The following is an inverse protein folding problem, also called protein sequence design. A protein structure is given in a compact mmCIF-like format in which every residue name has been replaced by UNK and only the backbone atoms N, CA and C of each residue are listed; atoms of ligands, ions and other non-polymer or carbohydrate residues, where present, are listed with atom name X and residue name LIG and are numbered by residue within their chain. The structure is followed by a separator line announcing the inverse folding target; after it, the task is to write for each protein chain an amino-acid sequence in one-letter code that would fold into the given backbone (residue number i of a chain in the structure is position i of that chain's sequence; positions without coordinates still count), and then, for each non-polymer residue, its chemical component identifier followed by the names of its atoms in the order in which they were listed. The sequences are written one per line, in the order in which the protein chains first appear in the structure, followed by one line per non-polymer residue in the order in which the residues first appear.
data_IF_132597328432
#
_entry.id   IF_132597328432
#
_cell.length_a   1.000
_cell.length_b   1.000
_cell.length_c   1.000
_cell.angle_alpha   90.00
_cell.angle_beta   90.00
_cell.angle_gamma   90.00
#
_symmetry.space_group_name_H-M   'P 1'
#
loop_
_entity.id
_entity.type
_entity.pdbx_description
1 polymer ?
#
# COMPACT_ATOMS: atom_id res chain seq x y z
N UNK A 1 -15.67 21.77 25.22
CA UNK A 1 -15.77 20.20 24.87
C UNK A 1 -16.16 19.57 25.99
N UNK A 2 -17.45 18.97 25.68
CA UNK A 2 -18.52 18.01 26.25
C UNK A 2 -17.73 17.01 26.82
N UNK A 3 -17.68 16.77 28.33
CA UNK A 3 -17.06 15.13 28.81
C UNK A 3 -17.17 14.28 28.62
N UNK A 4 -18.31 13.84 27.78
CA UNK A 4 -18.76 12.18 27.38
C UNK A 4 -17.44 12.35 26.15
N UNK A 5 -16.92 13.76 25.65
CA UNK A 5 -16.00 13.21 24.19
C UNK A 5 -14.72 12.95 24.51
N UNK A 6 -14.56 13.87 25.98
CA UNK A 6 -13.05 13.43 26.54
C UNK A 6 -12.73 12.26 26.84
N UNK A 7 -13.99 11.30 27.64
CA UNK A 7 -14.11 9.78 27.84
C UNK A 7 -13.71 8.88 26.77
N UNK A 8 -14.61 9.05 25.59
CA UNK A 8 -14.39 8.45 24.45
C UNK A 8 -13.20 8.26 23.22
N UNK A 9 -12.56 9.84 23.50
CA UNK A 9 -11.08 9.95 22.97
C UNK A 9 -10.07 9.11 23.93
N UNK A 10 -10.39 9.45 25.20
CA UNK A 10 -8.95 8.39 26.18
C UNK A 10 -9.65 6.80 25.69
N UNK A 11 -11.20 6.82 25.78
CA UNK A 11 -11.01 4.98 25.49
C UNK A 11 -10.61 4.86 24.36
N UNK A 12 -10.67 5.26 22.69
CA UNK A 12 -10.01 4.79 21.80
C UNK A 12 -8.66 5.33 21.70
N UNK A 13 -8.04 6.11 22.78
CA UNK A 13 -6.52 5.77 22.36
C UNK A 13 -5.79 5.03 23.17
N UNK A 14 -6.49 4.07 24.59
CA UNK A 14 -6.03 3.42 25.11
C UNK A 14 -6.53 2.13 24.25
N UNK A 15 -7.23 1.55 23.56
CA UNK A 15 -7.64 0.79 22.55
C UNK A 15 -6.63 0.77 21.37
N UNK A 16 -6.31 2.02 20.72
CA UNK A 16 -5.23 2.38 19.83
C UNK A 16 -4.00 1.66 20.26
N UNK A 17 -3.78 2.14 21.44
CA UNK A 17 -2.68 1.87 22.23
C UNK A 17 -2.08 -0.04 22.56
N UNK A 18 -3.00 -0.73 22.56
CA UNK A 18 -3.11 -1.91 22.88
C UNK A 18 -3.34 -2.40 21.56
N UNK A 19 -3.95 -1.92 20.70
CA UNK A 19 -4.09 -2.36 19.50
C UNK A 19 -3.03 -3.09 18.84
N UNK A 20 -1.99 -1.52 18.50
CA UNK A 20 -0.95 -1.25 18.18
C UNK A 20 0.32 -2.11 18.61
N UNK A 21 0.24 -2.31 20.35
CA UNK A 21 1.35 -3.31 20.70
C UNK A 21 1.22 -5.19 20.40
N UNK A 22 -0.59 -5.23 20.41
CA UNK A 22 -0.61 -6.81 19.81
C UNK A 22 -0.17 -6.89 18.21
N UNK A 23 -0.69 -6.07 17.34
CA UNK A 23 -0.06 -5.71 15.70
C UNK A 23 1.30 -6.04 16.05
N UNK A 24 2.49 -5.63 16.35
CA UNK A 24 3.84 -5.44 16.72
C UNK A 24 4.31 -6.12 17.12
N UNK A 25 3.97 -6.98 18.29
CA UNK A 25 4.06 -8.49 18.79
C UNK A 25 4.09 -9.77 17.77
N UNK A 26 2.91 -9.59 17.07
CA UNK A 26 2.00 -10.38 16.08
C UNK A 26 3.08 -10.46 14.82
N UNK A 27 3.65 -9.30 14.57
CA UNK A 27 3.81 -9.49 12.83
C UNK A 27 5.48 -9.72 13.35
N UNK A 28 5.99 -9.08 14.62
CA UNK A 28 7.31 -9.83 14.75
C UNK A 28 7.62 -11.34 15.08
N UNK A 29 6.51 -12.25 15.34
CA UNK A 29 6.43 -13.27 15.61
C UNK A 29 6.41 -14.17 14.16
N UNK A 30 5.21 -13.16 13.12
CA UNK A 30 5.03 -14.08 11.73
C UNK A 30 6.31 -13.43 11.27
N UNK A 31 6.87 -12.53 10.96
CA UNK A 31 8.26 -12.21 10.53
C UNK A 31 9.52 -13.00 10.51
N UNK A 32 9.66 -13.12 12.07
CA UNK A 32 10.81 -14.25 12.56
C UNK A 32 10.46 -15.75 11.77
N UNK A 33 9.45 -15.91 12.21
CA UNK A 33 8.89 -17.38 11.48
C UNK A 33 9.08 -17.77 10.03
N UNK A 34 8.99 -16.93 9.16
CA UNK A 34 9.04 -16.67 7.80
C UNK A 34 10.40 -16.34 7.68
N UNK A 35 11.58 -15.42 7.96
CA UNK A 35 12.84 -15.25 7.97
C UNK A 35 13.32 -16.62 8.33
N UNK A 36 12.72 -17.61 9.29
CA UNK A 36 13.69 -18.96 9.92
C UNK A 36 12.72 -20.43 8.84
N UNK A 37 11.98 -19.42 7.97
CA UNK A 37 11.38 -20.77 6.63
C UNK A 37 10.60 -21.86 7.60
N UNK A 38 9.58 -21.24 9.13
CA UNK A 38 8.93 -22.04 9.54
C UNK A 38 7.45 -21.85 9.22
N UNK A 39 6.87 -20.84 8.08
CA UNK A 39 5.92 -19.94 7.64
C UNK A 39 6.27 -20.14 6.05
N UNK A 40 6.21 -20.86 4.99
CA UNK A 40 6.00 -20.56 3.50
C UNK A 40 6.41 -18.67 3.23
N UNK A 41 7.15 -18.27 2.57
CA UNK A 41 7.11 -16.98 2.07
C UNK A 41 8.41 -16.70 1.34
N UNK A 42 8.50 -15.79 0.73
CA UNK A 42 9.13 -15.77 -0.25
C UNK A 42 10.50 -14.91 0.35
N UNK A 43 10.59 -14.82 1.75
CA UNK A 43 11.46 -14.54 2.60
C UNK A 43 12.97 -15.62 2.57
N UNK A 44 12.56 -16.63 2.49
CA UNK A 44 13.75 -17.46 2.68
C UNK A 44 14.38 -17.26 1.11
N UNK A 45 13.68 -17.04 0.06
CA UNK A 45 14.47 -17.43 -1.49
C UNK A 45 15.28 -15.57 -1.57
N UNK A 46 14.41 -14.74 -0.95
CA UNK A 46 15.41 -13.20 -0.86
C UNK A 46 16.47 -13.18 -0.20
N UNK A 47 16.46 -13.89 1.37
CA UNK A 47 17.78 -13.66 2.23
C UNK A 47 19.04 -15.05 1.25
N UNK A 48 18.74 -15.92 0.39
CA UNK A 48 19.45 -17.14 -0.20
C UNK A 48 19.85 -15.76 -1.59
N UNK A 49 19.19 -15.12 -2.38
CA UNK A 49 19.40 -14.60 -3.72
C UNK A 49 20.30 -13.29 -2.82
N UNK A 50 19.59 -12.57 -1.48
CA UNK A 50 20.95 -11.51 -1.38
C UNK A 50 22.27 -12.01 -1.05
N UNK A 51 22.24 -13.36 -0.24
CA UNK A 51 23.79 -13.89 0.26
C UNK A 51 24.63 -14.59 -0.85
N UNK A 52 23.84 -15.12 -1.68
CA UNK A 52 24.84 -15.23 -3.12
C UNK A 52 25.43 -14.23 -3.82
N UNK A 53 24.72 -12.73 -3.67
CA UNK A 53 24.84 -12.10 -4.50
C UNK A 53 24.08 -11.86 -5.64
N UNK A 54 23.14 -12.26 -6.10
CA UNK A 54 22.15 -12.41 -6.91
C UNK A 54 21.25 -11.94 -7.31
N UNK A 55 20.86 -10.60 -6.13
CA UNK A 55 20.18 -9.66 -6.44
C UNK A 55 20.88 -7.88 -5.59
N UNK A 56 20.16 -7.46 -6.10
CA UNK A 56 20.79 -6.09 -6.17
C UNK A 56 19.66 -5.03 -5.55
N UNK A 57 18.25 -5.70 -5.38
CA UNK A 57 17.27 -4.82 -4.61
C UNK A 57 18.18 -4.07 -3.21
N UNK A 58 18.02 -2.83 -2.57
CA UNK A 58 18.00 -1.94 -1.33
C UNK A 58 17.91 -2.97 0.25
N UNK A 59 16.95 -4.30 -0.20
CA UNK A 59 16.63 -5.11 0.41
C UNK A 59 17.94 -6.59 0.91
N UNK A 60 18.55 -6.34 0.12
CA UNK A 60 19.42 -7.20 -0.03
C UNK A 60 20.84 -7.13 0.25
N UNK A 61 20.97 -5.63 -0.03
CA UNK A 61 21.96 -4.94 1.12
C UNK A 61 21.74 -4.86 2.41
N UNK A 62 20.57 -4.79 2.62
CA UNK A 62 20.02 -4.94 4.16
C UNK A 62 20.06 -6.33 4.60
N UNK A 63 19.94 -7.19 3.97
CA UNK A 63 20.45 -8.64 4.55
C UNK A 63 21.45 -8.84 4.28
N UNK A 64 22.62 -8.41 3.62
CA UNK A 64 23.67 -9.05 3.56
C UNK A 64 24.42 -8.02 4.58
N UNK A 65 23.79 -6.71 4.95
CA UNK A 65 24.22 -6.32 6.66
C UNK A 65 24.05 -6.59 7.70
N UNK A 66 22.79 -7.31 7.76
CA UNK A 66 22.25 -8.05 8.77
C UNK A 66 22.64 -9.29 9.49
N UNK A 67 23.32 -10.12 7.97
CA UNK A 67 24.11 -11.35 8.26
C UNK A 67 25.32 -11.18 8.68
N UNK A 68 26.29 -10.17 7.96
CA UNK A 68 27.34 -10.05 8.23
C UNK A 68 27.39 -9.62 9.72
N UNK A 69 26.70 -8.91 10.20
CA UNK A 69 26.77 -8.81 11.71
C UNK A 69 27.38 -10.17 12.93
N UNK A 70 26.52 -10.87 12.60
CA UNK A 70 26.87 -12.24 13.91
C UNK A 70 25.99 -13.25 12.92
N UNK A 71 26.10 -13.73 11.73
CA UNK A 71 25.02 -14.91 11.01
C UNK A 71 23.79 -15.03 11.14
N UNK A 72 23.07 -15.79 10.90
CA UNK A 72 21.80 -16.35 10.48
C UNK A 72 21.00 -16.11 11.33
N UNK A 73 20.74 -16.95 12.73
CA UNK A 73 20.16 -16.37 13.68
C UNK A 73 19.85 -14.86 14.08
N UNK A 74 20.98 -14.14 13.92
CA UNK A 74 21.42 -12.77 14.64
C UNK A 74 20.31 -12.19 13.22
N UNK A 75 21.07 -12.43 12.01
CA UNK A 75 20.12 -12.15 10.66
C UNK A 75 18.79 -12.02 10.40
N UNK A 76 17.90 -13.16 10.91
CA UNK A 76 16.49 -13.81 11.37
C UNK A 76 16.01 -12.80 11.91
N UNK A 77 16.36 -12.96 13.37
CA UNK A 77 16.42 -11.82 14.40
C UNK A 77 16.16 -10.05 14.04
N UNK A 78 17.16 -10.16 13.83
CA UNK A 78 17.20 -8.26 13.15
C UNK A 78 16.26 -7.70 12.29
N UNK A 79 16.29 -9.02 11.20
CA UNK A 79 15.42 -8.78 10.12
C UNK A 79 13.93 -8.69 10.50
N UNK A 80 13.30 -9.66 11.18
CA UNK A 80 12.19 -9.39 11.76
C UNK A 80 11.91 -8.61 12.58
N UNK A 81 12.43 -7.70 13.74
CA UNK A 81 12.41 -6.64 14.20
C UNK A 81 12.69 -5.18 12.99
N UNK A 82 13.39 -5.43 12.28
CA UNK A 82 13.37 -3.99 11.17
C UNK A 82 11.83 -4.19 10.28
N UNK A 83 11.53 -5.25 10.31
CA UNK A 83 10.13 -5.43 9.01
C UNK A 83 9.12 -4.60 10.44
N UNK A 84 9.20 -5.21 11.71
CA UNK A 84 8.01 -4.51 12.72
C UNK A 84 8.25 -3.20 12.48
N UNK A 85 9.94 -2.70 12.55
CA UNK A 85 9.62 -1.27 12.91
C UNK A 85 9.55 -0.68 11.88
N UNK A 86 9.75 -1.31 10.44
CA UNK A 86 8.99 -0.71 9.26
C UNK A 86 7.61 -0.63 9.14
N UNK A 87 6.53 -1.56 9.31
CA UNK A 87 5.25 -1.65 10.07
C UNK A 87 4.59 -0.24 10.88
N UNK A 88 5.33 -0.20 12.14
CA UNK A 88 5.36 0.81 12.56
C UNK A 88 5.27 2.25 12.15
N UNK A 89 6.51 2.64 10.98
CA UNK A 89 6.67 3.25 10.39
C UNK A 89 5.46 3.86 9.26
N UNK A 90 4.95 2.78 8.84
CA UNK A 90 4.15 2.78 7.54
C UNK A 90 2.41 3.25 8.35
N UNK A 91 2.50 2.39 9.75
CA UNK A 91 1.24 3.33 10.41
C UNK A 91 1.11 4.54 10.54
N UNK A 92 2.20 5.19 10.97
CA UNK A 92 2.80 6.72 11.55
C UNK A 92 2.64 7.43 9.92
N UNK A 93 3.24 7.06 8.92
CA UNK A 93 3.07 7.87 7.69
C UNK A 93 1.47 7.72 7.23
N UNK A 94 1.02 6.53 7.35
CA UNK A 94 -0.49 6.18 6.80
C UNK A 94 -2.12 7.23 7.41
N UNK A 95 -1.23 7.60 9.10
CA UNK A 95 -1.60 8.30 9.87
C UNK A 95 -1.53 9.88 9.72
N UNK A 96 -0.43 10.02 9.17
CA UNK A 96 0.12 11.41 8.97
C UNK A 96 -1.11 11.77 7.56
N UNK A 97 -0.78 10.72 6.28
CA UNK A 97 -1.57 10.76 5.16
C UNK A 97 -3.12 10.96 5.38
N UNK A 98 -3.75 10.33 6.44
CA UNK A 98 -5.05 10.53 6.55
C UNK A 98 -5.35 11.72 7.19
N UNK A 99 -4.47 12.32 8.12
CA UNK A 99 -4.85 13.34 8.77
C UNK A 99 -4.65 14.38 7.58
N UNK A 100 -4.17 14.13 6.64
CA UNK A 100 -3.98 15.53 5.70
C UNK A 100 -5.43 15.26 4.99
N UNK A 101 -6.09 14.24 4.34
CA UNK A 101 -6.89 13.89 3.41
C UNK A 101 -7.97 14.12 4.33
N UNK A 102 -8.21 13.78 5.58
CA UNK A 102 -9.30 13.97 6.57
C UNK A 102 -8.66 14.87 7.67
N UNK A 103 -8.74 16.17 7.67
CA UNK A 103 -8.45 16.78 8.84
C UNK A 103 -9.52 16.84 9.97
N UNK A 104 -10.20 17.22 9.59
CA UNK A 104 -11.91 17.04 10.38
C UNK A 104 -11.92 15.86 11.14
N UNK A 105 -11.40 14.63 10.85
CA UNK A 105 -11.49 13.56 11.33
C UNK A 105 -10.18 13.72 13.02
N UNK A 106 -10.83 13.10 13.91
CA UNK A 106 -10.04 13.21 15.08
C UNK A 106 -8.94 12.46 15.34
N UNK A 107 -7.69 12.92 15.55
CA UNK A 107 -6.64 11.77 15.42
C UNK A 107 -6.67 10.75 16.08
N UNK A 108 -7.16 10.45 17.25
CA UNK A 108 -7.54 8.84 17.94
C UNK A 108 -8.32 8.49 16.67
N UNK A 109 -9.23 8.80 16.18
CA UNK A 109 -10.03 8.09 15.33
C UNK A 109 -9.46 7.83 13.78
N UNK A 110 -8.66 8.99 13.70
CA UNK A 110 -7.96 8.75 12.42
C UNK A 110 -6.39 7.28 12.70
N UNK A 111 -5.91 7.10 13.60
CA UNK A 111 -5.39 5.90 14.09
C UNK A 111 -5.53 4.61 14.46
N UNK A 112 -7.22 4.34 14.87
CA UNK A 112 -8.21 3.32 15.14
C UNK A 112 -8.05 2.86 13.34
N UNK A 113 -8.35 3.74 12.49
CA UNK A 113 -8.75 3.64 11.19
C UNK A 113 -7.53 3.20 10.18
N UNK A 114 -6.00 3.61 10.67
CA UNK A 114 -5.36 3.07 9.74
C UNK A 114 -5.02 1.39 10.63
N UNK A 115 -5.17 1.33 11.81
CA UNK A 115 -4.72 0.27 12.94
C UNK A 115 -5.86 -1.22 12.14
N UNK A 116 -7.07 -0.41 11.98
CA UNK A 116 -8.24 -1.43 11.26
C UNK A 116 -7.98 -1.70 10.03
N UNK A 117 -7.16 -1.30 9.41
CA UNK A 117 -6.59 -0.96 7.85
C UNK A 117 -6.01 -2.40 7.54
N UNK A 118 -4.96 -2.26 8.51
CA UNK A 118 -4.33 -3.77 9.29
C UNK A 118 -4.54 -4.91 9.21
N UNK A 119 -5.75 -4.73 9.99
CA UNK A 119 -6.61 -6.04 9.98
C UNK A 119 -7.52 -6.21 8.96
N UNK A 120 -8.24 -5.69 8.07
CA UNK A 120 -9.23 -6.12 6.90
C UNK A 120 -8.40 -6.69 6.14
N UNK A 121 -9.24 -7.74 5.48
CA UNK A 121 -8.78 -9.06 4.77
C UNK A 121 -9.69 -8.50 3.38
N UNK A 122 -9.76 -9.56 2.41
CA UNK A 122 -10.68 -9.33 1.29
C UNK A 122 -11.94 -10.39 1.67
N UNK A 123 -13.10 -9.99 1.23
CA UNK A 123 -14.28 -10.84 1.14
C UNK A 123 -13.82 -12.56 0.60
N UNK A 124 -13.58 -13.39 1.08
CA UNK A 124 -13.13 -14.90 0.91
C UNK A 124 -13.95 -16.04 0.56
N UNK A 125 -15.11 -16.15 0.11
CA UNK A 125 -15.53 -17.32 0.06
C UNK A 125 -14.88 -18.43 0.99
N UNK A 126 -15.61 -19.70 1.65
CA UNK A 126 -14.03 -20.74 2.09
C UNK A 126 -14.66 -21.63 0.59
N UNK A 127 -13.80 -22.07 0.62
CA UNK A 127 -13.06 -23.54 -0.41
C UNK A 127 -12.94 -22.72 -1.95
N UNK A 128 -12.78 -21.42 -2.00
CA UNK A 128 -12.52 -21.10 -3.30
C UNK A 128 -10.78 -20.34 -3.59
N UNK A 129 -10.33 -20.99 -4.75
CA UNK A 129 -9.02 -20.31 -4.89
C UNK A 129 -8.76 -18.90 -4.88
N UNK A 130 -7.62 -18.22 -4.28
CA UNK A 130 -7.36 -17.09 -3.65
C UNK A 130 -6.80 -16.51 -4.56
N UNK A 131 -7.09 -15.20 -5.16
CA UNK A 131 -6.72 -13.87 -5.61
C UNK A 131 -7.50 -12.79 -5.04
N UNK A 132 -6.34 -12.06 -3.75
CA UNK A 132 -5.97 -10.69 -3.24
C UNK A 132 -5.85 -9.63 -4.27
N UNK A 133 -6.93 -8.85 -4.73
CA UNK A 133 -7.11 -7.66 -5.34
C UNK A 133 -5.92 -8.27 -6.66
N UNK A 134 -6.65 -9.15 -7.33
CA UNK A 134 -5.86 -9.44 -8.80
C UNK A 134 -4.45 -10.75 -8.13
N UNK A 135 -4.08 -10.62 -7.14
CA UNK A 135 -3.38 -11.58 -6.61
C UNK A 135 -3.79 -12.84 -6.54
N UNK A 136 -2.96 -14.38 -6.28
CA UNK A 136 -2.94 -15.27 -5.91
C UNK A 136 -2.56 -15.97 -4.85
N UNK A 137 -2.33 -14.34 -3.78
CA UNK A 137 -1.73 -14.56 -2.96
C UNK A 137 -2.78 -13.87 -1.57
N UNK A 138 -3.21 -14.29 -0.79
CA UNK A 138 -4.28 -13.70 0.19
C UNK A 138 -3.04 -13.25 1.37
N UNK A 139 -2.02 -13.30 1.36
CA UNK A 139 -0.80 -13.32 2.18
C UNK A 139 -0.37 -11.94 1.79
N UNK A 140 -0.58 -10.49 2.53
CA UNK A 140 -0.06 -9.29 2.20
C UNK A 140 1.19 -9.38 3.11
N UNK A 141 1.40 -9.86 3.70
CA UNK A 141 2.93 -10.45 4.51
C UNK A 141 4.36 -11.20 3.38
N UNK A 142 3.78 -11.58 2.55
CA UNK A 142 4.77 -12.80 2.45
C UNK A 142 5.95 -12.27 1.13
N UNK A 143 5.91 -10.91 0.40
CA UNK A 143 6.93 -10.87 0.23
C UNK A 143 7.27 -9.26 0.60
N UNK A 144 9.01 -9.63 0.90
CA UNK A 144 9.27 -8.80 2.18
C UNK A 144 9.69 -7.43 0.94
N UNK A 145 10.20 -7.27 0.04
CA UNK A 145 10.33 -6.05 -0.78
C UNK A 145 8.74 -5.07 -0.76
N UNK A 146 7.83 -5.85 -0.56
CA UNK A 146 6.57 -5.09 -0.75
C UNK A 146 6.39 -4.60 0.43
N UNK A 147 6.18 -5.32 2.03
CA UNK A 147 6.47 -4.43 3.37
C UNK A 147 7.23 -3.25 3.19
N UNK A 148 8.40 -3.24 3.07
CA UNK A 148 9.09 -1.75 2.56
C UNK A 148 9.09 -1.28 2.40
N UNK A 149 8.97 -1.16 0.81
CA UNK A 149 8.14 -0.10 -0.38
C UNK A 149 6.52 0.28 0.70
N UNK A 150 5.51 -0.63 0.53
CA UNK A 150 3.98 -0.11 1.25
C UNK A 150 4.29 0.99 2.02
N UNK A 151 5.00 1.06 3.63
CA UNK A 151 5.92 1.92 4.41
C UNK A 151 5.64 3.27 4.50
N UNK A 152 6.40 3.25 2.89
CA UNK A 152 6.82 4.33 2.68
C UNK A 152 5.93 5.29 1.48
N UNK A 153 4.99 4.81 0.93
CA UNK A 153 4.23 5.13 -0.28
C UNK A 153 2.92 5.72 0.40
N UNK A 154 2.32 6.02 1.77
CA UNK A 154 1.99 6.57 2.50
C UNK A 154 2.64 8.04 2.49
N UNK A 155 3.72 8.17 2.90
CA UNK A 155 4.69 9.61 2.87
C UNK A 155 5.15 9.87 1.08
N UNK A 156 5.35 9.18 0.38
CA UNK A 156 5.28 9.69 -0.94
C UNK A 156 3.66 10.46 -0.98
N UNK A 157 2.96 10.13 -1.18
CA UNK A 157 1.32 10.63 -1.45
C UNK A 157 1.52 12.03 -0.37
N UNK A 158 1.99 12.06 0.25
CA UNK A 158 2.07 12.61 1.79
C UNK A 158 2.59 14.03 1.52
N UNK A 159 3.44 13.33 0.71
CA UNK A 159 4.94 14.94 0.21
C UNK A 159 4.35 15.25 -1.36
N UNK A 160 4.04 14.46 -2.13
CA UNK A 160 3.62 14.62 -3.66
C UNK A 160 2.07 15.51 -2.96
N UNK A 161 1.72 15.58 -2.57
CA UNK A 161 0.06 16.39 -2.13
C UNK A 161 0.15 17.62 -1.67
N UNK A 162 1.35 17.80 -0.88
CA UNK A 162 1.77 19.07 -0.34
C UNK A 162 2.37 19.63 -1.40
N UNK A 163 3.79 18.94 -1.56
CA UNK A 163 3.83 20.05 -3.32
C UNK A 163 3.28 20.00 -4.30
N UNK A 164 2.12 19.26 -4.52
CA UNK A 164 1.14 19.61 -5.92
C UNK A 164 -0.05 21.11 -5.40
N UNK A 165 -0.11 21.42 -3.74
CA UNK A 165 -0.92 22.18 -3.25
C UNK A 165 -0.10 23.34 -3.46
N UNK A 166 0.83 23.19 -3.67
CA UNK A 166 2.21 24.28 -3.65
C UNK A 166 2.77 24.63 -4.71
N UNK A 167 2.18 23.85 -6.14
CA UNK A 167 2.88 24.06 -7.16
C UNK A 167 2.46 25.50 -8.09
N UNK A 168 1.62 25.94 -7.63
CA UNK A 168 1.47 27.22 -8.18
C UNK A 168 2.37 28.44 -7.40
N UNK A 169 2.92 28.35 -6.94
CA UNK A 169 3.93 29.10 -5.75
C UNK A 169 5.24 28.53 -5.97
N UNK A 170 6.00 29.09 -4.63
CA UNK A 170 7.41 28.44 -4.71
C UNK A 170 7.28 26.92 -4.13
N UNK A 171 8.25 25.97 -4.26
CA UNK A 171 8.27 24.67 -3.99
C UNK A 171 8.49 24.71 -2.65
N UNK A 172 8.17 24.18 -1.33
CA UNK A 172 8.71 24.00 -0.27
C UNK A 172 10.24 23.15 -0.75
N UNK A 173 11.58 23.25 -0.12
CA UNK A 173 12.80 22.52 -0.35
C UNK A 173 13.10 21.07 0.01
N UNK A 174 12.51 21.70 1.15
CA UNK A 174 12.53 20.09 2.47
C UNK A 174 11.63 18.96 1.87
N UNK A 175 10.62 19.75 1.57
CA UNK A 175 9.40 18.89 0.94
C UNK A 175 9.83 18.40 -0.32
N UNK A 176 10.04 18.99 -1.38
CA UNK A 176 10.48 18.49 -2.48
C UNK A 176 12.02 17.49 -2.28
N UNK A 177 12.69 17.79 -1.83
CA UNK A 177 14.07 16.89 -1.57
C UNK A 177 13.56 15.74 -0.11
N UNK A 178 12.80 15.86 0.44
CA UNK A 178 12.06 15.08 1.49
C UNK A 178 10.76 13.73 -0.10
N UNK A 179 9.91 14.16 -0.75
CA UNK A 179 9.54 13.57 -1.75
C UNK A 179 10.45 12.52 -2.72
N UNK A 180 11.44 13.31 -3.18
CA UNK A 180 12.72 12.77 -3.96
C UNK A 180 13.51 11.71 -3.49
N UNK A 181 13.90 11.49 -2.44
CA UNK A 181 14.41 10.49 -1.10
C UNK A 181 13.36 9.30 -0.89
N UNK A 182 12.31 9.87 -0.69
CA UNK A 182 11.20 8.69 0.00
C UNK A 182 11.06 8.11 -1.41
N UNK A 183 10.22 8.96 -2.63
CA UNK A 183 10.06 7.71 -4.11
C UNK A 183 11.32 7.17 -4.15
N UNK A 184 12.69 7.65 -4.34
CA UNK A 184 13.96 6.99 -4.38
C UNK A 184 13.96 5.60 -3.57
N UNK A 185 13.72 5.80 -2.30
CA UNK A 185 13.85 4.77 -1.54
C UNK A 185 12.56 3.60 -1.56
N UNK A 186 11.17 4.34 -1.49
CA UNK A 186 10.21 3.03 -2.49
C UNK A 186 10.55 2.20 -3.49
N UNK A 187 11.23 3.12 -4.58
CA UNK A 187 11.31 2.14 -6.06
C UNK A 187 12.39 1.45 -5.51
N UNK A 188 13.45 1.70 -4.84
CA UNK A 188 14.86 0.84 -4.65
C UNK A 188 13.92 -0.75 -3.81
N UNK A 189 13.32 -0.04 -3.33
CA UNK A 189 12.90 -1.96 -2.25
C UNK A 189 11.81 -2.67 -3.55
N UNK A 190 10.85 -2.10 -4.28
CA UNK A 190 9.75 -2.38 -4.97
C UNK A 190 9.58 -1.27 -6.16
N UNK A 191 9.75 -1.68 -7.38
CA UNK A 191 9.21 -0.11 -8.41
C UNK A 191 8.02 -0.18 -8.60
N UNK A 192 6.80 -1.13 -8.24
CA UNK A 192 5.54 -1.38 -8.33
C UNK A 192 4.63 -0.22 -8.42
N UNK A 193 4.93 0.02 -7.00
CA UNK A 193 3.92 1.53 -6.78
C UNK A 193 4.34 3.01 -8.08
N UNK A 194 5.86 3.30 -8.11
CA UNK A 194 5.98 4.03 -9.15
C UNK A 194 5.60 3.85 -10.16
N UNK A 195 5.39 2.69 -11.17
CA UNK A 195 5.18 2.53 -12.52
C UNK A 195 4.11 2.93 -12.42
N UNK A 196 3.08 2.58 -11.92
CA UNK A 196 1.21 3.09 -11.00
C UNK A 196 1.64 4.62 -11.13
N UNK A 197 2.06 5.12 -10.39
CA UNK A 197 2.25 6.85 -9.79
C UNK A 197 2.84 8.23 -11.00
N UNK A 198 4.01 7.40 -11.01
CA UNK A 198 4.65 8.18 -12.17
C UNK A 198 4.13 8.68 -13.48
N UNK A 199 3.07 7.61 -14.51
CA UNK A 199 2.00 8.18 -15.44
C UNK A 199 0.92 9.36 -15.21
N UNK A 200 0.23 8.62 -13.78
CA UNK A 200 -0.72 9.62 -12.94
C UNK A 200 -0.04 11.22 -12.90
N UNK A 201 1.22 11.16 -12.28
CA UNK A 201 1.58 12.27 -12.07
C UNK A 201 2.29 13.16 -13.07
N UNK A 202 2.60 12.77 -14.21
CA UNK A 202 3.13 13.17 -15.54
C UNK A 202 1.46 13.47 -16.67
N UNK A 203 0.60 12.62 -16.02
CA UNK A 203 -0.60 13.01 -16.75
C UNK A 203 -1.46 14.61 -15.97
N UNK A 204 -0.89 14.52 -14.85
CA UNK A 204 -1.28 15.79 -13.63
C UNK A 204 -0.62 17.17 -14.03
N UNK A 205 0.52 16.96 -14.68
CA UNK A 205 1.63 18.00 -14.74
C UNK A 205 1.12 18.51 -16.01
N UNK A 206 1.14 17.41 -17.12
CA UNK A 206 0.29 17.99 -18.37
C UNK A 206 -0.46 18.83 -18.61
N UNK A 207 -1.56 18.18 -17.60
CA UNK A 207 -2.89 18.92 -17.42
C UNK A 207 -2.93 19.82 -17.25
N UNK A 208 -1.68 20.40 -15.67
CA UNK A 208 -2.07 22.03 -15.16
C UNK A 208 -1.22 23.05 -16.28
N UNK A 209 -0.06 22.12 -16.80
CA UNK A 209 0.45 23.03 -17.95
C UNK A 209 -0.56 23.47 -18.65
N UNK A 210 -1.31 22.86 -19.45
CA UNK A 210 -2.00 23.29 -21.09
C UNK A 210 -3.21 23.90 -19.84
N UNK A 211 -3.55 23.51 -18.56
CA UNK A 211 -5.11 24.33 -18.35
C UNK A 211 -4.37 25.47 -17.60
N UNK A 212 -3.45 25.74 -17.00
CA UNK A 212 -2.32 27.48 -16.99
C UNK A 212 -2.07 27.86 -17.74
N UNK A 213 -1.70 27.46 -19.22
CA UNK A 213 -1.11 27.84 -19.97
C UNK A 213 0.42 28.07 -19.98
N UNK A 214 1.18 27.49 -19.48
CA UNK A 214 2.11 27.06 -18.61
C UNK A 214 2.90 28.00 -17.46
N UNK A 215 1.83 28.72 -16.69
CA UNK A 215 2.17 29.63 -15.76
C UNK A 215 2.30 29.16 -14.72
N UNK A 216 3.38 28.64 -14.51
CA UNK A 216 4.21 27.66 -13.40
C UNK A 216 4.86 26.58 -13.65
N UNK A 217 5.45 26.94 -15.35
CA UNK A 217 6.61 25.81 -15.75
C UNK A 217 7.08 25.51 -14.53
N UNK A 218 7.73 26.66 -14.22
CA UNK A 218 9.10 26.13 -13.83
C UNK A 218 8.94 25.41 -12.23
N UNK A 219 7.62 25.35 -11.57
CA UNK A 219 7.52 24.77 -10.41
C UNK A 219 7.02 23.13 -10.96
N UNK A 220 6.75 23.02 -11.67
CA UNK A 220 5.77 21.60 -12.24
C UNK A 220 7.45 21.32 -12.83
N UNK A 221 8.24 21.48 -13.65
CA UNK A 221 9.42 20.87 -14.18
C UNK A 221 9.92 20.60 -12.72
N UNK A 222 9.91 21.60 -11.45
CA UNK A 222 10.67 21.12 -10.81
C UNK A 222 10.52 19.71 -10.01
N UNK A 223 8.90 20.05 -9.98
CA UNK A 223 8.44 18.87 -9.34
C UNK A 223 8.40 17.49 -10.30
N UNK A 224 8.82 17.44 -11.52
CA UNK A 224 8.79 16.49 -12.09
C UNK A 224 10.12 16.12 -12.26
N UNK A 225 11.44 16.52 -12.28
CA UNK A 225 12.48 16.68 -11.11
C UNK A 225 12.76 15.77 -10.53
N UNK A 226 11.60 15.77 -9.56
CA UNK A 226 11.96 14.93 -8.37
C UNK A 226 11.57 13.22 -8.63
N UNK A 227 11.28 13.35 -9.40
CA UNK A 227 10.89 11.72 -10.45
C UNK A 227 12.17 11.15 -10.77
N UNK A 228 13.11 11.91 -11.00
CA UNK A 228 14.46 11.75 -11.80
C UNK A 228 15.14 9.89 -11.35
N UNK A 229 14.80 10.89 -9.71
CA UNK A 229 16.45 9.92 -8.54
C UNK A 229 15.71 7.98 -8.89
N UNK A 230 13.98 8.32 -8.70
CA UNK A 230 13.04 6.90 -8.85
C UNK A 230 13.26 6.06 -10.42
N UNK A 231 13.22 7.01 -11.13
CA UNK A 231 13.64 6.68 -12.80
C UNK A 231 14.33 6.08 -13.06
N UNK A 232 15.68 6.78 -12.15
CA UNK A 232 16.99 6.23 -12.39
C UNK A 232 17.11 4.86 -12.05
N UNK A 233 16.77 4.87 -10.70
CA UNK A 233 16.95 3.84 -10.37
C UNK A 233 15.76 2.44 -10.75
N UNK A 234 14.61 2.64 -11.19
CA UNK A 234 13.96 2.17 -12.17
C UNK A 234 14.81 1.03 -13.15
N UNK A 235 15.32 2.19 -13.82
CA UNK A 235 16.01 2.37 -15.11
C UNK A 235 17.42 0.94 -14.84
N UNK A 236 18.08 1.34 -13.61
CA UNK A 236 19.12 0.78 -12.49
C UNK A 236 18.55 -0.82 -12.52
N UNK A 237 17.65 -0.81 -11.82
CA UNK A 237 17.05 -1.88 -11.58
C UNK A 237 16.48 -2.95 -12.84
N UNK A 238 15.88 -2.59 -14.09
CA UNK A 238 15.72 -3.20 -15.43
C UNK A 238 17.02 -3.52 -15.88
N UNK A 239 17.71 -2.95 -16.26
CA UNK A 239 19.31 -2.97 -16.63
C UNK A 239 20.19 -4.25 -15.76
N UNK A 240 19.95 -4.40 -14.43
CA UNK A 240 20.46 -5.04 -13.54
C UNK A 240 19.73 -6.94 -13.96
N UNK A 241 18.59 -6.79 -14.12
CA UNK A 241 17.44 -7.73 -14.64
C UNK A 241 17.81 -8.48 -15.63
N UNK A 242 17.72 -8.04 -16.69
CA UNK A 242 17.80 -8.26 -18.39
C UNK A 242 19.06 -8.10 -18.67
N UNK A 243 20.28 -7.09 -18.24
CA UNK A 243 21.60 -7.24 -18.41
C UNK A 243 22.26 -7.79 -18.49
N UNK A 244 22.47 -8.28 -17.03
CA UNK A 244 23.04 -8.94 -16.20
C UNK A 244 23.10 -10.78 -16.13
N UNK A 245 23.58 -11.48 -14.81
CA UNK A 245 23.32 -13.14 -15.10
C UNK A 245 21.98 -13.50 -16.26
N UNK A 246 20.80 -13.45 -15.45
CA UNK A 246 19.71 -12.94 -15.85
C UNK A 246 19.51 -12.82 -17.88
N UNK A 247 20.72 -11.93 -18.65
CA UNK A 247 20.74 -11.79 -19.76
C UNK A 247 20.17 -13.04 -20.75
N UNK A 248 19.52 -13.32 -21.71
CA UNK A 248 19.06 -13.99 -22.40
C UNK A 248 17.94 -15.20 -21.85
N UNK A 249 17.47 -15.08 -20.80
CA UNK A 249 16.18 -14.98 -20.06
C UNK A 249 15.01 -14.37 -20.87
N UNK A 250 14.22 -15.15 -22.02
CA UNK A 250 13.34 -13.81 -23.00
C UNK A 250 11.53 -13.83 -22.16
N UNK A 251 12.79 -12.70 -21.08
CA UNK A 251 11.19 -12.26 -19.94
C UNK A 251 10.84 -11.10 -20.76
N UNK A 252 9.68 -10.77 -21.02
CA UNK A 252 9.27 -9.55 -21.49
C UNK A 252 7.92 -8.78 -21.01
N UNK A 253 7.94 -7.53 -20.83
CA UNK A 253 6.81 -6.91 -20.67
C UNK A 253 5.57 -7.16 -21.81
N UNK A 254 4.73 -7.80 -21.95
CA UNK A 254 3.59 -8.53 -22.90
C UNK A 254 2.28 -7.71 -21.86
N UNK A 255 1.28 -7.13 -23.39
CA UNK A 255 0.24 -7.19 -22.88
C UNK A 255 -0.63 -8.62 -22.41
N UNK A 256 -1.57 -8.72 -21.25
CA UNK A 256 -2.20 -9.86 -21.31
C UNK A 256 -2.98 -10.48 -22.04
N UNK A 257 -2.99 -11.70 -22.66
CA UNK A 257 -4.33 -11.86 -23.43
C UNK A 257 -5.44 -12.37 -22.88
N UNK A 258 -6.60 -11.34 -22.49
CA UNK A 258 -7.92 -11.14 -21.98
C UNK A 258 -8.68 -12.41 -22.48
N UNK A 259 -9.27 -13.62 -21.38
CA UNK A 259 -10.59 -14.07 -21.83
C UNK A 259 -11.86 -13.56 -20.82
N UNK A 260 -12.66 -14.10 -21.68
CA UNK A 260 -14.02 -13.07 -20.80
C UNK A 260 -14.38 -14.07 -19.71
N UNK A 261 -13.75 -15.02 -19.42
CA UNK A 261 -13.75 -15.48 -18.32
C UNK A 261 -12.86 -14.87 -17.01
N UNK A 262 -11.60 -15.01 -17.28
CA UNK A 262 -10.05 -14.44 -16.40
C UNK A 262 -11.10 -13.05 -16.27
N UNK A 263 -11.16 -12.51 -17.60
CA UNK A 263 -11.51 -11.02 -17.11
C UNK A 263 -13.13 -10.92 -16.00
N UNK A 264 -13.92 -11.76 -16.49
CA UNK A 264 -14.80 -12.23 -15.28
C UNK A 264 -14.76 -12.02 -13.95
N UNK A 265 -13.68 -13.29 -13.67
CA UNK A 265 -13.29 -13.76 -12.45
C UNK A 265 -12.48 -12.30 -11.66
N UNK A 266 -11.59 -11.70 -12.68
CA UNK A 266 -10.70 -10.92 -11.97
C UNK A 266 -11.64 -9.74 -11.41
N UNK A 267 -12.60 -9.38 -12.01
CA UNK A 267 -13.21 -8.36 -11.94
C UNK A 267 -14.20 -8.34 -10.36
N UNK A 268 -14.25 -9.70 -10.52
CA UNK A 268 -14.84 -10.17 -9.21
C UNK A 268 -14.09 -10.22 -8.19
N UNK A 269 -12.99 -10.56 -8.26
CA UNK A 269 -11.60 -10.79 -7.39
C UNK A 269 -11.51 -9.46 -6.23
N UNK A 270 -11.07 -8.03 -7.58
CA UNK A 270 -11.19 -6.90 -7.40
C UNK A 270 -12.24 -6.48 -6.32
N UNK A 271 -14.05 -6.25 -7.01
CA UNK A 271 -14.85 -5.96 -6.37
C UNK A 271 -15.03 -6.74 -4.91
N UNK A 272 -14.26 -7.72 -4.44
CA UNK A 272 -14.67 -8.18 -3.31
C UNK A 272 -13.97 -7.84 -2.79
N UNK A 273 -12.40 -7.75 -3.02
CA UNK A 273 -11.84 -6.98 -2.56
C UNK A 273 -11.87 -5.37 -2.04
N UNK A 274 -12.53 -4.50 -2.69
CA UNK A 274 -12.42 -3.47 -2.46
C UNK A 274 -14.00 -3.14 -2.31
N UNK A 275 -14.95 -3.67 -1.75
CA UNK A 275 -16.46 -3.50 -1.33
C UNK A 275 -16.31 -2.62 -0.35
N UNK A 276 -15.99 -2.09 0.87
CA UNK A 276 -16.08 -1.10 1.84
C UNK A 276 -15.18 0.18 1.28
N UNK A 277 -14.33 -0.04 0.48
CA UNK A 277 -13.66 1.26 -0.48
C UNK A 277 -14.39 1.99 -1.06
N UNK A 278 -14.96 0.87 -2.16
CA UNK A 278 -16.11 1.08 -2.82
C UNK A 278 -17.27 1.92 -2.50
N UNK A 279 -17.64 1.52 -1.41
CA UNK A 279 -19.11 1.98 -0.84
C UNK A 279 -18.52 3.42 -0.23
N UNK A 280 -17.79 3.69 0.46
CA UNK A 280 -16.98 4.44 1.30
C UNK A 280 -16.96 5.63 0.45
N UNK A 281 -16.31 5.57 -0.87
CA UNK A 281 -16.28 6.65 -1.72
C UNK A 281 -17.07 6.98 -2.34
N UNK A 282 -18.03 6.23 -2.90
CA UNK A 282 -18.94 6.31 -3.59
C UNK A 282 -20.25 7.01 -2.54
N UNK A 283 -20.48 6.60 -1.61
CA UNK A 283 -21.21 7.48 -0.49
C UNK A 283 -20.87 8.88 -0.03
N UNK A 284 -19.60 8.88 0.29
CA UNK A 284 -18.98 10.08 1.06
C UNK A 284 -18.05 11.05 0.26
N UNK A 285 -17.44 10.57 -1.50
CA UNK A 285 -16.25 11.27 -2.01
C UNK A 285 -16.51 12.55 -2.62
N UNK A 286 -18.13 13.62 -2.05
CA UNK A 286 -18.19 14.41 -2.80
C UNK A 286 -18.15 15.76 -2.72
N UNK A 287 -17.99 15.91 -1.10
CA UNK A 287 -18.51 16.89 -0.51
C UNK A 287 -17.11 18.41 -0.69
N UNK A 288 -16.14 18.12 -0.85
CA UNK A 288 -15.26 19.33 -1.25
C UNK A 288 -14.31 19.16 -2.27
N UNK A 289 -14.09 20.68 -2.65
CA UNK A 289 -13.33 20.79 -4.06
C UNK A 289 -12.04 19.91 -4.00
N UNK A 290 -10.80 20.28 -2.79
CA UNK A 290 -10.06 20.09 -2.84
C UNK A 290 -9.49 18.97 -2.17
N UNK A 291 -10.76 17.98 -1.35
CA UNK A 291 -11.13 16.72 -0.81
C UNK A 291 -10.97 16.22 -1.83
N UNK A 292 -12.29 16.60 -3.42
CA UNK A 292 -12.00 15.94 -4.73
C UNK A 292 -10.76 15.83 -5.03
N UNK A 293 -9.74 16.89 -5.44
CA UNK A 293 -8.64 16.55 -6.07
C UNK A 293 -7.78 15.66 -5.15
N UNK A 294 -7.50 15.98 -4.14
CA UNK A 294 -6.35 14.86 -3.51
C UNK A 294 -7.29 13.18 -3.38
N UNK A 295 -8.19 13.04 -3.14
CA UNK A 295 -9.08 11.38 -3.35
C UNK A 295 -8.89 11.42 -5.52
N UNK A 296 -9.38 11.93 -6.01
CA UNK A 296 -9.06 12.16 -7.11
C UNK A 296 -7.67 11.51 -7.73
N UNK A 297 -6.62 12.34 -7.30
CA UNK A 297 -5.26 11.88 -7.88
C UNK A 297 -5.21 10.31 -6.73
N UNK A 298 -5.35 10.37 -5.97
CA UNK A 298 -5.16 8.97 -5.48
C UNK A 298 -6.25 7.42 -5.56
N UNK A 299 -7.31 8.35 -6.21
CA UNK A 299 -8.43 7.21 -6.90
C UNK A 299 -7.72 6.42 -8.24
N UNK A 300 -6.88 7.26 -8.64
CA UNK A 300 -6.38 7.84 -10.36
C UNK A 300 -4.61 6.77 -10.02
N UNK A 301 -4.87 6.60 -9.27
CA UNK A 301 -3.04 6.25 -8.70
C UNK A 301 -3.81 4.37 -8.99
N UNK A 302 -4.83 4.15 -8.11
CA UNK A 302 -5.23 2.98 -7.37
C UNK A 302 -6.03 2.16 -9.15
N UNK A 303 -6.55 3.06 -10.23
CA UNK A 303 -6.84 2.49 -11.01
C UNK A 303 -5.97 2.44 -11.99
N UNK A 304 -4.59 3.25 -12.06
CA UNK A 304 -3.58 2.75 -13.16
C UNK A 304 -3.12 1.45 -12.25
N UNK A 305 -3.31 1.58 -11.14
CA UNK A 305 -2.39 0.00 -10.56
C UNK A 305 -3.05 -1.07 -10.92
N UNK A 306 -4.44 -1.00 -10.86
CA UNK A 306 -5.58 -2.08 -11.53
C UNK A 306 -5.53 -2.43 -12.38
N UNK A 307 -5.02 -1.64 -13.18
CA UNK A 307 -4.84 -1.85 -15.17
C UNK A 307 -4.14 -2.60 -15.08
N UNK A 308 -2.70 -1.89 -14.90
CA UNK A 308 -1.48 -2.37 -15.02
C UNK A 308 -1.61 -4.48 -14.54
N UNK A 309 -2.15 -4.45 -13.20
CA UNK A 309 -2.23 -5.75 -12.92
C UNK A 309 -3.34 -6.68 -13.98
N UNK A 310 -4.50 -6.00 -14.20
CA UNK A 310 -5.27 -6.29 -15.61
C UNK A 310 -4.99 -6.86 -16.69
N UNK A 311 -4.28 -5.54 -17.29
CA UNK A 311 -3.55 -5.51 -18.57
C UNK A 311 -2.15 -5.83 -19.43
N UNK A 312 -1.45 -6.10 -17.74
CA UNK A 312 0.65 -6.15 -18.06
C UNK A 312 0.33 -7.67 -17.47
N UNK A 313 1.50 -8.29 -18.25
CA UNK A 313 2.02 -9.52 -17.43
C UNK A 313 3.30 -9.28 -18.33
N UNK A 314 4.81 -10.43 -17.53
CA UNK A 314 5.76 -11.14 -18.42
C UNK A 314 5.28 -12.45 -19.02
N UNK A 315 6.22 -12.44 -19.74
CA UNK A 315 7.18 -13.93 -20.31
C UNK A 315 7.96 -14.54 -19.27
N UNK A 316 8.01 -15.77 -20.35
CA UNK A 316 9.50 -16.25 -19.81
C UNK A 316 9.37 -16.65 -18.14
N UNK A 317 10.17 -16.88 -17.71
CA UNK A 317 10.64 -17.76 -16.03
C UNK A 317 9.75 -17.04 -14.99
N UNK A 318 9.29 -15.49 -15.45
CA UNK A 318 8.97 -14.40 -14.55
C UNK A 318 7.22 -14.66 -14.91
N UNK A 319 6.87 -15.21 -15.99
CA UNK A 319 5.65 -15.04 -16.13
C UNK A 319 4.44 -15.17 -15.12
N UNK A 320 5.03 -15.89 -14.00
CA UNK A 320 4.04 -16.39 -12.98
C UNK A 320 4.33 -15.62 -11.61
N UNK A 321 5.53 -14.68 -11.57
CA UNK A 321 5.72 -13.64 -10.37
C UNK A 321 4.59 -12.51 -9.94
N UNK A 322 4.10 -12.02 -11.00
CA UNK A 322 2.59 -11.29 -10.92
C UNK A 322 3.08 -9.44 -10.04
N UNK A 323 4.23 -9.56 -11.14
CA UNK A 323 5.04 -8.19 -10.58
C UNK A 323 4.10 -6.79 -10.58
N UNK A 324 3.37 -6.82 -11.79
CA UNK A 324 2.06 -5.87 -12.34
C UNK A 324 1.20 -5.93 -10.57
N UNK A 325 1.17 -7.02 -10.50
CA UNK A 325 -0.28 -7.22 -9.32
C UNK A 325 0.38 -6.56 -8.50
N UNK A 326 1.43 -6.07 -7.88
CA UNK A 326 1.97 -5.78 -6.70
C UNK A 326 1.68 -3.96 -6.69
N UNK A 327 1.88 -3.53 -7.59
CA UNK A 327 1.14 -2.01 -7.39
C UNK A 327 -0.20 -2.18 -6.75
N UNK A 328 -0.92 -2.47 -7.39
CA UNK A 328 -2.27 -2.29 -5.79
C UNK A 328 -2.54 -2.86 -4.51
N UNK A 329 -1.39 -3.85 -4.51
CA UNK A 329 -0.84 -4.60 -2.72
C UNK A 329 -0.34 -3.55 -2.00
N UNK A 330 0.17 -2.96 -2.66
CA UNK A 330 1.38 -1.47 -1.90
C UNK A 330 0.32 -0.39 -1.52
N UNK A 331 -0.20 -0.43 -2.22
CA UNK A 331 -2.11 0.81 -1.66
C UNK A 331 -3.00 0.11 -1.21
N UNK A 332 -2.97 -0.91 -0.74
CA UNK A 332 -3.43 -1.35 0.23
C UNK A 332 -4.41 -0.82 1.50
N UNK A 333 -3.49 -0.46 2.35
CA UNK A 333 -3.54 0.06 3.64
C UNK A 333 -4.01 1.38 3.32
N UNK A 334 -3.46 2.45 2.35
CA UNK A 334 -3.86 3.35 2.28
C UNK A 334 -5.47 3.55 1.99
N UNK A 335 -5.88 2.38 0.85
CA UNK A 335 -7.02 2.42 0.35
C UNK A 335 -8.12 2.35 1.65
N UNK A 336 -8.09 1.38 2.28
CA UNK A 336 -8.51 0.80 3.35
C UNK A 336 -8.62 1.72 4.67
N UNK A 337 -7.50 2.39 5.00
CA UNK A 337 -7.31 3.38 6.04
C UNK A 337 -8.54 4.81 5.61
N UNK A 338 -8.09 5.36 4.15
CA UNK A 338 -8.87 6.37 3.76
C UNK A 338 -10.82 5.94 4.03
N UNK A 339 -11.27 4.57 3.71
CA UNK A 339 -12.56 3.88 3.45
C UNK A 339 -13.05 3.78 4.94
N UNK A 340 -11.90 3.62 5.67
CA UNK A 340 -12.71 3.39 7.38
C UNK A 340 -12.79 4.79 7.95
N UNK A 341 -11.79 5.66 7.75
CA UNK A 341 -11.66 7.26 8.12
C UNK A 341 -12.92 8.52 7.58
N UNK A 342 -12.87 7.98 6.21
CA UNK A 342 -14.77 8.00 5.63
C UNK A 342 -15.96 7.85 6.33
N UNK A 343 -16.01 6.70 7.06
CA UNK A 343 -17.01 5.85 7.44
C UNK A 343 -17.17 6.42 8.81
N UNK A 344 -15.90 6.56 9.75
CA UNK A 344 -15.96 7.68 11.18
C UNK A 344 -16.46 8.36 10.89
N UNK A 345 -15.71 9.67 9.90
CA UNK A 345 -15.91 10.74 9.62
C UNK A 345 -17.70 10.99 9.38
N UNK A 346 -18.17 9.92 8.91
CA UNK A 346 -19.84 9.70 8.40
C UNK A 346 -20.37 9.53 9.78
N UNK A 347 -19.93 9.06 10.95
CA UNK A 347 -20.28 8.16 12.35
C UNK A 347 -20.20 9.71 13.15
N UNK A 348 -19.04 10.71 13.06
CA UNK A 348 -19.02 11.78 13.85
C UNK A 348 -20.09 13.19 13.44
N UNK A 349 -20.77 13.02 12.54
CA UNK A 349 -21.55 14.10 11.99
C UNK A 349 -22.80 13.31 12.63
N UNK A 350 -23.57 14.54 12.82
CA UNK A 350 -24.83 14.75 13.83
C UNK A 350 -25.78 14.32 12.90
N UNK A 351 -26.34 13.01 12.76
CA UNK A 351 -27.52 12.65 12.27
C UNK A 351 -28.93 13.05 12.95
N UNK A 352 -29.05 14.62 12.25
CA UNK A 352 -30.35 15.23 12.53
C UNK A 352 -31.56 13.89 11.91
N UNK A 353 -31.91 13.64 12.66
CA UNK A 353 -33.11 12.48 12.51
C UNK A 353 -32.94 11.77 10.56
N UNK A 354 -32.33 11.79 9.93
CA UNK A 354 -31.51 11.19 8.35
C UNK A 354 -31.75 9.42 8.32
N UNK A 355 -32.73 9.17 8.53
CA UNK A 355 -32.47 7.69 8.42
C UNK A 355 -31.81 6.79 7.46
N UNK A 356 -32.03 7.67 6.74
CA UNK A 356 -30.54 7.21 5.12
C UNK A 356 -28.99 7.20 5.75
N UNK A 357 -28.80 8.36 6.45
CA UNK A 357 -27.43 8.55 7.04
C UNK A 357 -27.51 7.26 8.01
N UNK A 358 -28.41 6.99 9.02
CA UNK A 358 -27.99 6.05 9.37
C UNK A 358 -27.71 4.65 9.01
N UNK A 359 -28.77 4.16 7.68
CA UNK A 359 -28.67 3.25 7.08
C UNK A 359 -27.35 2.84 6.20
N UNK A 360 -26.52 4.14 5.55
CA UNK A 360 -25.29 4.18 5.41
C UNK A 360 -24.80 3.89 6.47
N UNK A 361 -24.72 4.60 7.11
CA UNK A 361 -23.50 4.02 8.55
C UNK A 361 -23.35 2.72 8.83
N UNK A 362 -24.62 1.98 8.98
CA UNK A 362 -24.78 0.29 8.68
C UNK A 362 -24.04 0.01 8.61
N UNK A 363 -24.45 0.03 6.75
CA UNK A 363 -24.20 -1.13 6.21
C UNK A 363 -22.32 -0.85 5.72
N UNK A 364 -21.74 0.46 5.51
CA UNK A 364 -20.38 0.52 5.88
C UNK A 364 -20.08 0.15 7.15
N UNK A 365 -20.48 -0.01 8.42
CA UNK A 365 -19.93 -1.06 9.35
C UNK A 365 -19.99 -2.44 9.37
N UNK A 366 -21.14 -3.20 8.69
CA UNK A 366 -21.24 -4.33 8.54
C UNK A 366 -20.12 -4.99 7.29
N UNK A 367 -19.56 -4.29 6.12
CA UNK A 367 -18.92 -4.43 5.25
C UNK A 367 -17.43 -4.23 6.22
N UNK A 368 -17.30 -3.47 6.57
CA UNK A 368 -16.03 -3.20 7.73
C UNK A 368 -15.83 -4.64 8.30
N UNK A 369 -17.06 -4.85 9.25
CA UNK A 369 -17.18 -5.99 9.89
C UNK A 369 -16.35 -7.35 9.26
N UNK A 370 -17.08 -7.76 8.28
CA UNK A 370 -16.99 -8.74 7.43
C UNK A 370 -15.04 -8.36 6.52
N UNK A 371 -14.95 -7.17 6.61
CA UNK A 371 -13.44 -7.34 6.04
C UNK A 371 -12.33 -7.73 7.55
N UNK A 372 -13.06 -7.14 9.06
CA UNK A 372 -12.13 -7.26 9.92
C UNK A 372 -11.98 -9.13 10.25
N UNK A 373 -13.21 -9.71 10.08
CA UNK A 373 -14.02 -10.93 10.18
C UNK A 373 -12.51 -12.22 9.81
N UNK A 374 -12.32 -11.61 8.34
CA UNK A 374 -11.58 -12.49 7.35
C UNK A 374 -10.25 -11.94 7.47
N UNK A 375 -9.31 -10.38 7.88
CA UNK A 375 -8.34 -10.07 8.11
C UNK A 375 -7.82 -10.94 9.36
N UNK A 376 -8.58 -10.87 10.10
CA UNK A 376 -8.09 -11.26 11.91
C UNK A 376 -7.82 -13.18 11.97
N UNK A 377 -9.11 -13.50 11.07
CA UNK A 377 -8.94 -15.03 11.17
C UNK A 377 -7.62 -15.25 10.39
N UNK A 378 -7.06 -14.41 8.70
CA UNK A 378 -5.63 -14.79 8.30
C UNK A 378 -4.48 -14.35 9.35
N UNK A 379 -4.84 -13.38 10.08
CA UNK A 379 -3.85 -13.01 11.21
C UNK A 379 -3.23 -13.92 11.98
N UNK A 380 -4.32 -14.46 12.92
CA UNK A 380 -4.39 -15.69 13.79
C UNK A 380 -4.04 -16.73 13.45
N UNK A 381 -3.84 -17.45 12.19
CA UNK A 381 -3.94 -18.82 11.76
C UNK A 381 -2.17 -19.00 10.62
N UNK A 382 -1.39 -18.03 11.14
CA UNK A 382 -0.28 -17.73 9.69
C UNK A 382 0.25 -19.35 9.81
N UNK A 383 0.45 -20.34 10.75
CA UNK A 383 1.22 -21.52 10.73
C UNK A 383 0.29 -22.45 9.98
N UNK A 384 -1.26 -22.66 10.45
CA UNK A 384 -2.44 -23.58 10.00
C UNK A 384 -2.93 -22.91 8.94
N UNK A 385 -2.70 -21.28 8.32
CA UNK A 385 -2.37 -21.14 6.85
C UNK A 385 -1.37 -21.62 5.96
N UNK A 386 -1.16 -22.76 6.17
CA UNK A 386 0.16 -23.09 5.39
C UNK A 386 0.25 -22.01 4.00
N UNK A 387 0.77 -22.71 3.34
CA UNK A 387 1.25 -21.85 1.45
C UNK A 387 0.01 -22.52 1.06
N UNK A 388 -1.00 -24.00 1.25
CA UNK A 388 -1.89 -24.28 0.93
C UNK A 388 -3.19 -23.16 1.33
N UNK A 389 -3.37 -22.38 2.17
CA UNK A 389 -3.90 -21.24 2.41
C UNK A 389 -4.02 -19.85 1.32
N UNK A 390 -2.60 -20.09 0.82
CA UNK A 390 -2.62 -18.87 -0.07
C UNK A 390 -2.55 -19.40 -1.58
N UNK A 391 -2.95 -20.29 -1.77
CA UNK A 391 -2.73 -21.06 -2.86
C UNK A 391 -4.18 -21.66 -3.48
N UNK A 392 -5.46 -21.42 -2.66
CA UNK A 392 -6.40 -21.99 -2.69
C UNK A 392 -7.26 -21.08 -3.62
#
# INVERSE_FOLDING_TARGET
MNQSNTRLRQLCLCFCAVLTAVLLWRWQRIFYLMCADYIRSDMPAHVQLALSHNDYGLSSYLIRFLWGLRGEHFGQTALSLVLTANQLFGIFTLWLLLRHWLPELEGAFAWLAVLLAHLCGPWILPGQSEMYLGVYNGNVYHNMTVLFSRSFIPLDLLLFARLWESRRGKLPPKTWLGFALSLLVTTLFKPSFFVAFAPVALALLVWDFIKTRARGVVSELLLGLAFLPAAGALLWSYMALFAGEFAGTESHMILRRLTPAWLGWTLVMYLRGLLLPLYSFFTQGRRETRQRERLGIFAAVNAVAIAEAIFLTETGFRANDGNFDWGCLSLYTAVFSLAIGLLFRMGQQPAKGDARQRLRLAVGLALLLGHLVIGVYCLSRPGRAGYDWFYF
#
